data_IF_616635014614
#
_entry.id   IF_616635014614
#
_cell.length_a   1.000
_cell.length_b   1.000
_cell.length_c   1.000
_cell.angle_alpha   90.00
_cell.angle_beta   90.00
_cell.angle_gamma   90.00
#
_symmetry.space_group_name_H-M   'P 1'
#
loop_
_entity.id
_entity.type
_entity.pdbx_description
1 polymer ?
#
# COMPACT_ATOMS: atom_id res chain seq x y z
N UNK A 1 -22.16 0.75 4.06
CA UNK A 1 -20.91 1.76 3.72
C UNK A 1 -20.28 0.84 3.12
N UNK A 2 -18.54 1.05 2.18
CA UNK A 2 -18.51 0.64 1.60
C UNK A 2 -17.24 -0.10 2.50
N UNK A 3 -16.66 -1.33 2.19
CA UNK A 3 -15.74 -1.77 3.58
C UNK A 3 -14.39 -1.12 2.96
N UNK A 4 -13.43 -0.55 3.68
CA UNK A 4 -12.29 0.22 3.75
C UNK A 4 -10.88 -1.00 3.85
N UNK A 5 -10.39 -0.46 3.31
CA UNK A 5 -9.02 -1.17 3.46
C UNK A 5 -8.28 -0.22 3.54
N UNK A 6 -7.06 -0.51 5.00
CA UNK A 6 -6.43 0.80 5.12
C UNK A 6 -5.00 -0.06 4.51
N UNK A 7 -3.81 0.77 3.48
CA UNK A 7 -2.84 0.64 2.84
C UNK A 7 -1.91 1.28 3.29
N UNK A 8 -0.69 0.58 3.40
CA UNK A 8 0.73 1.45 4.08
C UNK A 8 1.58 1.14 2.69
N UNK A 9 2.11 1.94 2.10
CA UNK A 9 3.21 1.68 0.90
C UNK A 9 4.03 2.39 1.42
N UNK A 10 5.28 1.52 0.73
CA UNK A 10 6.85 2.25 0.92
C UNK A 10 7.63 1.81 -0.77
N UNK A 11 7.67 3.21 -1.36
CA UNK A 11 8.42 3.10 -2.34
C UNK A 11 9.94 3.63 -2.73
N UNK A 12 10.43 2.36 -3.16
CA UNK A 12 12.08 2.70 -3.49
C UNK A 12 12.42 2.98 -4.42
N UNK A 13 13.73 3.82 -4.95
CA UNK A 13 14.20 3.72 -5.99
C UNK A 13 15.11 4.71 -6.33
N UNK A 14 15.73 5.14 -7.59
CA UNK A 14 16.15 6.60 -7.75
C UNK A 14 15.61 8.18 -7.43
N UNK A 15 15.93 9.04 -6.98
CA UNK A 15 15.79 10.19 -6.80
C UNK A 15 15.09 10.56 -7.75
N UNK A 16 15.87 10.37 -8.94
CA UNK A 16 14.87 10.55 -10.35
C UNK A 16 13.43 10.13 -10.54
N UNK A 17 13.54 8.72 -10.17
CA UNK A 17 12.64 8.26 -10.73
C UNK A 17 11.08 8.27 -9.51
N UNK A 18 11.85 9.17 -8.11
CA UNK A 18 10.74 8.95 -7.42
C UNK A 18 9.88 10.16 -7.97
N UNK A 19 11.10 11.90 -7.75
CA UNK A 19 10.49 13.06 -8.52
C UNK A 19 9.83 12.86 -9.62
N UNK A 20 9.95 11.88 -10.55
CA UNK A 20 8.95 11.76 -11.91
C UNK A 20 7.51 11.15 -11.42
N UNK A 21 7.52 10.07 -10.47
CA UNK A 21 6.49 9.45 -9.66
C UNK A 21 5.59 10.70 -9.34
N UNK A 22 6.07 11.60 -8.36
CA UNK A 22 5.41 12.11 -7.01
C UNK A 22 5.11 13.55 -8.25
N UNK A 23 5.74 13.97 -9.71
CA UNK A 23 5.15 14.47 -10.06
C UNK A 23 4.09 14.41 -11.18
N UNK A 24 4.14 12.91 -11.66
CA UNK A 24 3.03 12.77 -12.69
C UNK A 24 1.94 12.37 -11.96
N UNK A 25 1.92 11.99 -10.31
CA UNK A 25 0.87 11.17 -9.40
C UNK A 25 0.25 12.55 -8.73
N UNK A 26 0.39 13.74 -8.79
CA UNK A 26 -0.13 14.54 -7.76
C UNK A 26 -0.71 15.60 -8.92
N UNK A 27 -1.89 16.16 -8.00
CA UNK A 27 -2.31 17.53 -8.58
C UNK A 27 -1.59 18.60 -8.52
N UNK A 28 -2.16 19.96 -9.27
CA UNK A 28 -1.63 21.25 -8.99
C UNK A 28 -1.40 21.11 -7.60
N UNK A 29 -2.70 21.06 -6.47
CA UNK A 29 -2.81 21.14 -4.94
C UNK A 29 -1.93 20.14 -3.97
N UNK A 30 -1.16 19.39 -4.96
CA UNK A 30 -0.37 18.37 -4.32
C UNK A 30 -0.93 16.96 -3.93
N UNK A 31 -2.42 16.93 -4.61
CA UNK A 31 -2.83 15.01 -3.63
C UNK A 31 -2.55 14.32 -4.45
N UNK A 32 -1.97 13.41 -4.19
CA UNK A 32 -1.66 12.22 -5.05
C UNK A 32 -3.24 11.49 -5.17
N UNK A 33 -3.49 11.60 -6.48
CA UNK A 33 -4.63 10.64 -7.39
C UNK A 33 -4.18 9.27 -8.24
N UNK A 34 -5.30 8.22 -8.22
CA UNK A 34 -4.81 6.92 -9.11
C UNK A 34 -4.86 8.43 -10.56
N UNK A 35 -6.12 8.45 -10.74
CA UNK A 35 -6.53 9.31 -11.83
C UNK A 35 -5.17 10.17 -12.67
N UNK A 36 -4.79 10.36 -11.93
CA UNK A 36 -3.74 11.06 -12.44
C UNK A 36 -2.41 10.53 -12.87
N UNK A 37 -2.18 8.82 -12.66
CA UNK A 37 -1.58 7.85 -12.82
C UNK A 37 -2.13 7.04 -14.29
N UNK A 38 -3.36 6.96 -13.90
CA UNK A 38 -4.26 5.81 -14.90
C UNK A 38 -5.69 6.52 -15.10
N UNK A 39 -5.71 7.67 -16.29
CA UNK A 39 -7.18 8.25 -16.32
C UNK A 39 -8.13 7.02 -16.80
N UNK A 40 -9.33 7.85 -16.08
CA UNK A 40 -10.32 7.23 -16.43
C UNK A 40 -10.96 8.05 -17.65
N UNK A 41 -11.96 7.20 -18.67
CA UNK A 41 -12.24 7.39 -19.58
C UNK A 41 -13.81 8.34 -18.73
N UNK A 42 -13.99 9.70 -19.33
CA UNK A 42 -15.22 10.59 -18.64
C UNK A 42 -16.70 10.00 -19.55
N UNK A 43 -16.16 9.31 -20.73
CA UNK A 43 -17.26 8.68 -21.53
C UNK A 43 -18.14 7.41 -21.31
N UNK A 44 -18.00 7.29 -20.27
CA UNK A 44 -18.50 5.81 -19.70
C UNK A 44 -20.30 5.83 -19.81
N UNK A 45 -20.96 4.58 -20.28
CA UNK A 45 -22.21 4.35 -20.89
C UNK A 45 -23.43 5.99 -20.32
N UNK A 46 -23.69 6.78 -21.05
CA UNK A 46 -24.37 7.83 -20.53
C UNK A 46 -25.99 7.13 -20.33
N UNK A 47 -26.33 5.83 -20.29
CA UNK A 47 -27.62 5.46 -19.98
C UNK A 47 -27.38 5.05 -18.91
N UNK A 48 -26.26 4.92 -18.24
CA UNK A 48 -26.07 3.90 -16.27
C UNK A 48 -26.67 5.00 -15.74
N UNK A 49 -27.73 5.19 -15.04
CA UNK A 49 -27.90 5.85 -13.93
C UNK A 49 -27.76 5.41 -12.88
N UNK A 50 -27.17 4.26 -12.53
CA UNK A 50 -26.94 3.42 -11.43
C UNK A 50 -24.99 3.76 -11.28
N UNK A 51 -23.83 4.29 -12.35
CA UNK A 51 -22.59 4.27 -12.34
C UNK A 51 -22.22 3.12 -11.78
N UNK A 52 -22.67 1.93 -12.41
CA UNK A 52 -22.25 0.81 -12.64
C UNK A 52 -21.24 0.46 -13.07
N UNK A 53 -21.18 0.99 -14.54
CA UNK A 53 -20.05 1.20 -15.38
C UNK A 53 -19.17 1.37 -15.26
N UNK A 54 -18.99 2.92 -14.43
CA UNK A 54 -18.12 3.92 -14.21
C UNK A 54 -17.40 2.92 -12.75
N UNK A 55 -17.65 2.50 -11.52
CA UNK A 55 -17.67 1.50 -10.85
C UNK A 55 -16.61 0.51 -11.57
N UNK A 56 -17.32 -0.29 -11.76
CA UNK A 56 -16.39 -1.40 -13.41
C UNK A 56 -14.83 -1.37 -13.93
N UNK A 57 -15.34 0.05 -14.54
CA UNK A 57 -14.06 0.25 -15.09
C UNK A 57 -13.18 1.11 -13.69
N UNK A 58 -13.56 1.63 -12.62
CA UNK A 58 -12.54 1.98 -11.88
C UNK A 58 -12.04 0.74 -11.13
N UNK A 59 -12.27 -0.24 -10.85
CA UNK A 59 -12.05 -1.49 -10.63
C UNK A 59 -10.72 -2.31 -11.62
N UNK A 60 -10.96 -1.91 -12.66
CA UNK A 60 -10.54 -2.71 -13.98
C UNK A 60 -8.97 -1.95 -14.20
N UNK A 61 -9.30 -0.52 -13.78
CA UNK A 61 -8.19 0.48 -13.96
C UNK A 61 -6.88 1.09 -12.65
N UNK A 62 -7.93 0.60 -11.45
CA UNK A 62 -7.22 1.00 -10.37
C UNK A 62 -7.02 -0.25 -9.17
N UNK A 63 -7.96 -1.20 -9.46
CA UNK A 63 -8.56 -2.30 -8.67
C UNK A 63 -9.11 -2.20 -7.63
N UNK A 64 -9.28 -0.71 -7.29
CA UNK A 64 -10.33 -0.13 -6.09
C UNK A 64 -11.68 0.54 -6.68
N UNK A 65 -12.66 1.16 -6.12
CA UNK A 65 -13.94 1.47 -6.27
C UNK A 65 -13.55 2.75 -6.57
N UNK A 66 -12.90 3.68 -5.32
CA UNK A 66 -12.63 4.76 -5.53
C UNK A 66 -11.11 5.68 -5.95
N UNK A 67 -11.14 6.71 -6.28
CA UNK A 67 -10.30 7.63 -5.93
C UNK A 67 -9.81 7.45 -4.73
N UNK A 68 -8.48 8.06 -4.06
CA UNK A 68 -7.93 8.71 -2.96
C UNK A 68 -9.06 9.87 -2.79
N UNK A 69 -9.41 10.85 -1.53
CA UNK A 69 -10.07 11.98 -1.06
C UNK A 69 -9.09 13.38 -1.32
N UNK A 70 -9.71 14.26 -1.13
CA UNK A 70 -8.60 15.17 -1.45
C UNK A 70 -7.96 15.73 -0.01
N UNK A 71 -8.81 14.90 1.00
CA UNK A 71 -8.72 15.40 2.74
C UNK A 71 -6.87 14.17 2.94
N UNK A 72 -6.82 12.81 2.40
CA UNK A 72 -5.67 12.10 2.31
C UNK A 72 -4.34 12.82 2.09
N UNK A 73 -4.35 13.81 3.17
CA UNK A 73 -2.57 14.35 2.20
C UNK A 73 -1.41 13.06 2.55
N UNK A 74 -0.94 13.30 1.24
CA UNK A 74 -0.09 12.34 1.26
C UNK A 74 1.45 12.96 2.36
N UNK A 75 1.38 12.20 3.70
CA UNK A 75 2.17 12.47 4.63
C UNK A 75 3.58 12.21 4.50
N UNK A 76 4.52 12.24 2.96
CA UNK A 76 5.30 12.19 2.36
C UNK A 76 6.72 12.20 3.75
N UNK A 77 6.88 10.95 4.33
CA UNK A 77 7.58 10.70 5.20
C UNK A 77 9.10 10.55 3.70
N UNK A 78 10.08 11.31 3.70
CA UNK A 78 11.19 10.97 2.93
C UNK A 78 12.70 10.60 3.97
N UNK A 79 12.75 9.26 4.15
CA UNK A 79 14.19 8.64 4.34
C UNK A 79 15.08 8.96 3.50
N UNK A 80 16.03 9.62 3.39
CA UNK A 80 17.27 9.83 2.42
C UNK A 80 17.99 8.81 3.06
N UNK A 81 18.52 7.90 2.11
CA UNK A 81 18.92 6.58 2.79
C UNK A 81 20.91 6.90 2.13
N UNK A 82 21.92 7.81 3.29
CA UNK A 82 22.98 7.81 2.97
C UNK A 82 23.59 7.47 1.85
N UNK A 83 24.06 8.11 0.76
CA UNK A 83 24.78 7.72 -0.66
C UNK A 83 25.98 8.84 -0.81
N UNK A 84 27.16 8.36 -0.79
CA UNK A 84 28.15 9.52 -0.94
C UNK A 84 28.22 10.02 -2.12
N UNK A 85 28.55 11.47 -2.23
CA UNK A 85 27.84 12.78 -3.19
C UNK A 85 28.18 12.49 -4.42
N UNK A 86 28.06 11.30 -5.26
CA UNK A 86 27.79 11.29 -6.66
C UNK A 86 26.75 9.71 -7.16
N UNK A 87 26.53 9.29 -6.18
CA UNK A 87 25.80 7.97 -6.69
C UNK A 87 24.07 8.77 -7.18
N UNK A 88 23.91 7.54 -7.75
CA UNK A 88 22.27 7.51 -8.19
C UNK A 88 21.45 7.62 -6.26
N UNK A 89 21.30 8.40 -5.80
CA UNK A 89 20.48 8.23 -4.21
C UNK A 89 19.39 7.33 -3.85
N UNK A 90 19.72 6.13 -3.60
CA UNK A 90 18.23 5.75 -3.06
C UNK A 90 18.12 6.23 -2.30
N UNK A 91 16.61 6.94 -2.11
CA UNK A 91 15.98 7.51 -1.75
C UNK A 91 14.24 6.48 -1.58
N UNK A 92 13.92 6.32 -0.14
CA UNK A 92 11.77 5.83 -0.31
C UNK A 92 11.46 6.89 0.00
N UNK A 93 9.77 6.60 -0.33
CA UNK A 93 8.43 7.40 -0.10
C UNK A 93 7.75 6.92 0.63
N UNK A 94 7.22 6.99 1.82
CA UNK A 94 6.27 6.06 2.47
C UNK A 94 4.86 6.89 3.02
N UNK A 95 3.73 6.06 2.85
CA UNK A 95 2.24 6.60 3.69
C UNK A 95 1.70 5.78 3.75
N UNK A 96 0.53 6.13 4.41
CA UNK A 96 -1.01 5.41 4.15
C UNK A 96 -1.85 6.13 3.96
N UNK A 97 -2.84 5.37 3.46
CA UNK A 97 -4.20 5.60 2.45
C UNK A 97 -5.20 4.64 2.95
N UNK A 98 -6.72 5.22 2.73
CA UNK A 98 -7.62 4.38 2.58
C UNK A 98 -7.95 4.07 0.93
N UNK A 99 -8.47 2.79 1.13
CA UNK A 99 -9.56 2.94 -0.51
C UNK A 99 -10.81 1.56 0.07
N UNK A 100 -11.33 1.69 -1.16
CA UNK A 100 -12.43 1.11 -1.21
C UNK A 100 -12.33 -0.14 -1.67
N UNK A 101 -13.06 -1.36 -1.00
CA UNK A 101 -12.74 -2.70 -1.35
C UNK A 101 -11.34 -3.88 -1.56
N UNK A 102 -10.22 -3.03 -1.88
CA UNK A 102 -9.06 -3.72 -2.21
C UNK A 102 -8.27 -2.81 -2.00
N UNK A 103 -6.87 -3.47 -2.06
CA UNK A 103 -5.62 -2.62 -2.54
C UNK A 103 -5.35 -1.92 -4.12
N UNK A 104 -5.10 -1.28 -4.18
CA UNK A 104 -4.66 -0.54 -5.64
C UNK A 104 -3.83 -1.04 -6.23
N UNK A 105 -3.90 -2.55 -6.31
CA UNK A 105 -2.64 -3.46 -6.82
C UNK A 105 -2.06 -2.81 -8.35
N UNK A 106 -3.16 -2.36 -9.55
CA UNK A 106 -2.41 -1.76 -10.68
C UNK A 106 -1.84 -0.63 -10.83
N UNK A 107 -2.37 0.27 -9.83
CA UNK A 107 -1.15 1.49 -9.48
C UNK A 107 0.24 1.22 -9.12
N UNK A 108 0.55 0.01 -8.22
CA UNK A 108 1.81 -0.52 -8.03
C UNK A 108 2.44 -0.85 -8.52
N UNK A 109 1.90 -2.20 -9.73
CA UNK A 109 2.23 -2.63 -10.65
C UNK A 109 2.55 -1.04 -12.10
N UNK A 110 2.06 -0.20 -11.85
CA UNK A 110 2.04 0.87 -12.74
C UNK A 110 3.31 1.46 -12.13
N UNK A 111 3.83 1.77 -10.99
CA UNK A 111 4.84 2.52 -10.37
C UNK A 111 6.23 1.57 -10.47
N UNK A 112 6.18 0.20 -10.33
CA UNK A 112 6.98 -0.34 -10.67
C UNK A 112 7.45 -0.72 -12.80
N UNK A 113 6.70 -0.96 -13.21
CA UNK A 113 6.93 -1.33 -14.84
C UNK A 113 7.20 0.08 -15.20
N UNK A 114 7.02 1.16 -15.28
CA UNK A 114 6.83 2.49 -15.96
C UNK A 114 7.68 3.22 -15.43
N UNK A 115 8.23 3.63 -13.69
CA UNK A 115 9.16 4.24 -13.36
C UNK A 115 10.27 3.24 -12.56
N UNK A 116 10.65 2.04 -13.06
CA UNK A 116 11.75 1.41 -12.14
C UNK A 116 11.32 1.58 -11.04
N UNK A 117 10.00 1.10 -10.16
CA UNK A 117 10.54 1.35 -8.64
C UNK A 117 10.24 0.26 -8.27
N UNK A 118 10.73 0.06 -6.69
CA UNK A 118 10.61 -1.30 -6.15
C UNK A 118 9.04 -0.74 -4.73
N UNK A 119 8.49 -1.94 -4.78
CA UNK A 119 6.99 -1.61 -4.09
C UNK A 119 6.93 -2.51 -2.69
N UNK A 120 7.10 -1.95 -1.58
CA UNK A 120 6.45 -2.56 -0.62
C UNK A 120 5.15 -2.20 0.07
N UNK A 121 4.12 -3.09 -0.02
CA UNK A 121 3.31 -2.35 0.79
C UNK A 121 2.49 -3.47 1.67
N UNK A 122 1.38 -3.06 2.53
CA UNK A 122 0.27 -3.98 3.14
C UNK A 122 -0.79 -3.32 3.00
N UNK A 123 -2.10 -4.28 3.39
CA UNK A 123 -3.35 -3.89 3.01
C UNK A 123 -4.02 -5.01 4.32
N UNK A 124 -5.13 -3.78 4.64
CA UNK A 124 -5.64 -4.66 6.23
C UNK A 124 -7.53 -4.15 5.76
N UNK A 125 -8.19 -5.03 5.31
CA UNK A 125 -9.69 -5.27 5.45
C UNK A 125 -10.49 -6.06 6.75
N UNK A 126 -10.55 -5.67 7.54
CA UNK A 126 -11.08 -6.00 8.50
C UNK A 126 -12.62 -6.37 8.32
N UNK A 127 -12.96 -5.86 7.38
CA UNK A 127 -14.61 -6.61 7.24
C UNK A 127 -14.59 -7.92 6.52
N UNK A 128 -13.78 -8.09 5.98
CA UNK A 128 -13.31 -9.73 4.84
C UNK A 128 -12.12 -10.46 5.77
N UNK A 129 -11.58 -9.67 6.48
CA UNK A 129 -10.67 -10.38 7.41
C UNK A 129 -9.19 -10.62 6.14
N UNK A 130 -9.07 -9.43 5.36
CA UNK A 130 -7.85 -10.06 4.69
C UNK A 130 -6.75 -8.68 4.82
N UNK A 131 -5.56 -9.31 5.84
CA UNK A 131 -4.39 -8.81 6.17
C UNK A 131 -3.10 -9.44 5.23
N UNK A 132 -2.69 -8.78 4.16
CA UNK A 132 -1.60 -8.83 3.31
C UNK A 132 -0.63 -8.07 3.53
N UNK A 133 0.90 -8.20 3.15
CA UNK A 133 1.89 -8.02 2.49
C UNK A 133 1.97 -8.35 0.94
N UNK A 134 2.72 -7.03 0.18
CA UNK A 134 2.86 -6.61 -1.05
C UNK A 134 4.44 -6.85 -1.29
N UNK A 135 5.20 -7.51 -2.20
CA UNK A 135 6.43 -7.51 -2.20
C UNK A 135 6.36 -7.34 -3.88
N UNK A 136 6.55 -6.57 -4.59
CA UNK A 136 7.03 -6.36 -5.72
C UNK A 136 6.39 -7.03 -6.92
N UNK A 137 5.12 -7.26 -6.93
CA UNK A 137 4.11 -7.75 -7.49
C UNK A 137 3.39 -9.12 -6.97
N UNK A 138 4.21 -9.70 -5.83
CA UNK A 138 3.37 -10.30 -5.34
C UNK A 138 2.39 -10.38 -3.47
N UNK A 139 1.60 -10.47 -3.73
CA UNK A 139 0.48 -10.52 -2.07
C UNK A 139 1.10 -12.18 -1.76
N UNK A 140 1.20 -12.06 -0.11
CA UNK A 140 1.60 -12.62 0.91
C UNK A 140 0.40 -12.26 1.80
N UNK A 141 -0.47 -13.36 1.92
CA UNK A 141 -1.95 -12.98 2.89
C UNK A 141 -1.22 -13.67 4.66
N UNK A 142 -1.61 -13.53 5.34
CA UNK A 142 -1.52 -13.14 7.00
C UNK A 142 -2.68 -14.14 7.61
N UNK A 143 -3.93 -14.54 6.92
CA UNK A 143 -4.79 -14.79 7.35
C UNK A 143 -5.15 -15.92 8.37
N UNK A 144 -4.05 -17.34 7.77
CA UNK A 144 -4.03 -18.17 9.11
C UNK A 144 -3.34 -18.23 9.88
N UNK A 145 -2.17 -17.82 10.26
CA UNK A 145 -1.69 -17.10 11.26
C UNK A 145 -2.12 -15.66 11.89
N UNK A 146 -3.31 -14.92 11.77
CA UNK A 146 -3.98 -14.17 12.59
C UNK A 146 -4.97 -15.11 13.17
N UNK A 147 -5.54 -16.23 12.20
CA UNK A 147 -6.67 -16.68 12.76
C UNK A 147 -5.85 -17.63 13.85
N UNK A 148 -4.93 -17.86 13.51
CA UNK A 148 -4.27 -19.26 14.54
C UNK A 148 -3.80 -17.99 16.31
N UNK A 149 -3.54 -17.02 15.82
CA UNK A 149 -3.34 -16.23 17.59
C UNK A 149 -4.93 -15.68 18.07
N UNK A 150 -5.63 -14.92 16.77
CA UNK A 150 -7.01 -14.91 17.53
C UNK A 150 -7.45 -16.19 18.23
N UNK A 151 -7.53 -17.21 17.87
CA UNK A 151 -7.90 -18.79 18.75
C UNK A 151 -7.03 -18.81 19.98
N UNK A 152 -5.80 -18.54 19.87
CA UNK A 152 -5.48 -18.16 21.24
C UNK A 152 -5.76 -17.38 22.42
N UNK A 153 -6.12 -15.69 21.65
CA UNK A 153 -6.34 -15.12 22.79
C UNK A 153 -8.18 -15.09 23.16
N UNK A 154 -8.70 -15.71 22.45
CA UNK A 154 -9.76 -15.68 22.17
C UNK A 154 -10.81 -17.02 21.68
N UNK A 155 -10.50 -17.70 22.75
CA UNK A 155 -11.08 -19.40 22.72
C UNK A 155 -12.67 -19.85 22.49
N UNK A 156 -13.13 -18.51 23.25
CA UNK A 156 -14.66 -18.69 22.62
C UNK A 156 -15.59 -17.48 22.21
N UNK A 157 -16.64 -17.55 21.82
CA UNK A 157 -16.90 -16.33 21.02
C UNK A 157 -16.80 -15.23 21.62
N UNK A 158 -16.28 -14.13 20.86
CA UNK A 158 -16.33 -12.47 21.26
C UNK A 158 -17.26 -12.33 22.03
N UNK A 159 -18.48 -12.32 21.98
CA UNK A 159 -19.78 -12.08 22.67
C UNK A 159 -19.77 -12.41 23.76
N UNK A 160 -19.29 -13.74 24.23
CA UNK A 160 -19.47 -14.06 25.63
C UNK A 160 -18.50 -13.21 26.40
N UNK A 161 -17.82 -12.57 26.47
CA UNK A 161 -16.90 -11.82 27.32
C UNK A 161 -17.46 -10.22 27.53
N UNK A 162 -17.29 -9.72 28.57
CA UNK A 162 -17.86 -8.33 28.85
C UNK A 162 -16.62 -7.27 28.22
N UNK A 163 -17.35 -6.35 28.12
CA UNK A 163 -17.13 -4.93 27.37
C UNK A 163 -15.73 -4.96 27.36
N UNK A 164 -15.09 -4.94 28.45
CA UNK A 164 -13.71 -4.86 28.91
C UNK A 164 -12.50 -5.60 28.21
N UNK A 165 -13.33 -7.11 28.63
CA UNK A 165 -12.37 -7.88 28.33
C UNK A 165 -12.17 -7.81 26.53
N UNK A 166 -13.56 -7.70 25.83
CA UNK A 166 -13.63 -7.87 24.23
C UNK A 166 -12.78 -6.74 24.02
N UNK A 167 -12.64 -5.31 24.75
CA UNK A 167 -12.18 -4.20 24.22
C UNK A 167 -10.50 -5.07 24.18
N UNK A 168 -9.96 -5.37 25.45
CA UNK A 168 -8.30 -5.81 25.68
C UNK A 168 -8.04 -6.80 24.20
N UNK A 169 -9.27 -7.43 23.92
CA UNK A 169 -8.63 -8.75 23.10
C UNK A 169 -8.88 -7.78 21.77
N UNK A 170 -9.57 -7.13 21.62
CA UNK A 170 -9.48 -6.51 20.28
C UNK A 170 -7.69 -5.18 20.19
N UNK A 171 -7.87 -5.11 21.21
CA UNK A 171 -6.52 -3.88 21.22
C UNK A 171 -5.23 -4.69 20.72
N UNK A 172 -5.34 -6.40 22.00
CA UNK A 172 -4.46 -7.33 21.22
C UNK A 172 -4.23 -7.59 19.31
N UNK A 173 -5.28 -7.79 19.36
CA UNK A 173 -5.39 -8.22 17.47
C UNK A 173 -4.79 -7.24 16.83
N UNK A 174 -5.15 -5.88 16.73
CA UNK A 174 -4.47 -4.63 16.15
C UNK A 174 -3.22 -4.56 16.55
N UNK A 175 -2.33 -4.94 17.78
CA UNK A 175 -1.29 -4.43 17.88
C UNK A 175 -0.10 -5.47 17.44
N UNK A 176 -1.24 -7.04 17.34
CA UNK A 176 -0.86 -8.22 16.16
C UNK A 176 -0.21 -7.97 14.69
N UNK A 177 -1.91 -6.95 14.02
CA UNK A 177 -1.62 -6.62 12.70
C UNK A 177 -0.72 -5.54 12.87
N UNK A 178 -0.39 -4.83 13.40
CA UNK A 178 0.85 -3.33 12.94
C UNK A 178 2.38 -4.03 13.03
N UNK A 179 2.75 -5.07 14.29
CA UNK A 179 3.59 -5.70 14.87
C UNK A 179 3.94 -6.73 13.63
N UNK A 180 3.20 -7.50 13.01
CA UNK A 180 3.71 -8.60 12.00
C UNK A 180 3.57 -7.86 10.59
N UNK A 181 2.71 -6.54 10.13
CA UNK A 181 2.96 -5.80 8.96
C UNK A 181 3.98 -4.93 9.87
N UNK A 182 4.33 -4.49 10.14
CA UNK A 182 5.65 -3.40 10.36
C UNK A 182 7.07 -4.47 9.99
N UNK A 183 7.13 -5.89 11.02
CA UNK A 183 8.51 -6.57 10.69
C UNK A 183 8.45 -6.93 9.32
N UNK A 184 7.36 -7.73 8.92
CA UNK A 184 6.76 -7.64 7.03
C UNK A 184 7.53 -7.08 6.18
N UNK A 185 7.40 -5.32 6.45
CA UNK A 185 7.80 -4.41 5.44
C UNK A 185 9.07 -4.31 5.80
N UNK A 186 9.43 -4.07 7.36
CA UNK A 186 11.25 -3.49 7.60
C UNK A 186 12.02 -4.78 7.14
N UNK A 187 11.67 -6.10 6.98
CA UNK A 187 12.09 -7.16 6.26
C UNK A 187 12.25 -7.14 4.81
N UNK A 188 11.10 -6.28 4.35
CA UNK A 188 11.39 -6.51 2.56
C UNK A 188 11.98 -5.13 2.32
N UNK A 189 12.33 -3.94 2.90
CA UNK A 189 12.97 -2.58 2.46
C UNK A 189 14.16 -3.28 2.83
N UNK A 190 14.83 -3.91 4.15
CA UNK A 190 16.21 -4.24 4.12
C UNK A 190 16.48 -4.90 2.69
N UNK A 191 15.50 -5.92 2.30
CA UNK A 191 15.90 -6.83 1.61
C UNK A 191 16.39 -6.01 -0.38
N UNK A 192 14.96 -5.23 -0.44
CA UNK A 192 15.67 -4.53 -1.73
C UNK A 192 16.67 -3.83 -1.39
N UNK A 193 17.06 -2.75 -0.06
CA UNK A 193 17.23 -2.15 -0.12
C UNK A 193 19.21 -2.12 -0.07
N UNK A 194 19.55 -3.52 0.66
CA UNK A 194 20.69 -4.60 -0.17
C UNK A 194 21.28 -4.67 -0.86
N UNK A 195 19.93 -5.44 -2.02
CA UNK A 195 20.38 -5.75 -2.98
C UNK A 195 20.92 -4.58 -3.89
N UNK A 196 20.06 -3.24 -4.19
CA UNK A 196 20.58 -2.18 -5.21
C UNK A 196 21.91 -1.61 -4.55
N UNK A 197 22.24 -1.54 -2.90
CA UNK A 197 23.42 -1.69 -3.27
C UNK A 197 24.52 -2.51 -3.45
N UNK A 198 23.97 -3.90 -3.67
CA UNK A 198 25.18 -4.64 -4.56
C UNK A 198 25.53 -4.30 -5.67
N UNK A 199 24.17 -4.29 -6.92
CA UNK A 199 24.07 -3.77 -7.90
C UNK A 199 24.97 -2.50 -8.35
N UNK A 200 24.56 -1.62 -7.51
CA UNK A 200 25.45 -0.71 -7.76
C UNK A 200 27.25 -0.71 -7.24
N UNK A 201 27.23 -1.19 -6.34
CA UNK A 201 29.07 -1.57 -6.05
C UNK A 201 29.83 -2.53 -7.55
N UNK A 202 28.98 -3.46 -7.74
CA UNK A 202 28.82 -4.02 -9.10
C UNK A 202 29.48 -3.27 -10.51
N UNK A 203 28.29 -2.04 -10.37
CA UNK A 203 28.60 -0.96 -11.77
C UNK A 203 29.91 -0.19 -11.39
N UNK A 204 30.55 -0.46 -10.19
CA UNK A 204 31.97 0.45 -10.16
C UNK A 204 32.87 -0.34 -9.72
N UNK A 205 32.76 -1.50 -10.38
CA UNK A 205 33.79 -2.39 -10.60
C UNK A 205 34.04 -2.74 -12.35
N UNK A 206 33.66 -2.28 -13.07
CA UNK A 206 33.55 -2.67 -14.26
C UNK A 206 34.02 -1.32 -15.46
#
# INVERSE_FOLDING_TARGET
MPNWCANRVTIIGSKKNLNQLIKDSTTSEGFFKFNCLIPINENINPDDKTNISQVEHQIDMWGTKWDLDDEEHLQLSLFEIDSDKDLETIESISFGFETAWTPPTPIYSLMREKYNLHIVASAVDEAENFIATYLDGQWTGHEDDWNKYYDQICPKPLDDYDDDEQTEILDKLDEWIEETIDTVNLENIERITSKLQQENNEMEVN
#
